data_IF_041746486977
#
_entry.id   IF_041746486977
#
_cell.length_a   1.000
_cell.length_b   1.000
_cell.length_c   1.000
_cell.angle_alpha   90.00
_cell.angle_beta   90.00
_cell.angle_gamma   90.00
#
_symmetry.space_group_name_H-M   'P 1'
#
loop_
_entity.id
_entity.type
_entity.pdbx_description
1 polymer ?
#
# COMPACT_ATOMS: atom_id res chain seq x y z
N UNK A 1 -44.09 4.01 30.04
CA UNK A 1 -44.26 3.75 28.97
C UNK A 1 -42.97 4.69 27.73
N UNK A 2 -42.03 3.61 27.65
CA UNK A 2 -40.68 4.08 27.30
C UNK A 2 -41.33 4.70 25.87
N UNK A 3 -40.90 6.02 25.77
CA UNK A 3 -41.12 6.63 24.09
C UNK A 3 -40.89 5.58 23.13
N UNK A 4 -41.68 5.36 21.96
CA UNK A 4 -40.88 4.45 20.48
C UNK A 4 -39.65 5.39 20.32
N UNK A 5 -39.69 6.49 20.29
CA UNK A 5 -38.09 7.02 19.67
C UNK A 5 -37.03 6.96 20.51
N UNK A 6 -36.95 5.97 21.15
CA UNK A 6 -36.08 5.39 22.64
C UNK A 6 -35.45 4.24 21.55
N UNK A 7 -36.67 3.17 21.82
CA UNK A 7 -36.18 1.97 20.83
C UNK A 7 -35.94 1.95 19.89
N UNK A 8 -36.34 2.63 18.72
CA UNK A 8 -36.09 2.77 17.43
C UNK A 8 -34.95 3.63 17.24
N UNK A 9 -33.50 4.24 18.33
CA UNK A 9 -32.32 4.78 18.42
C UNK A 9 -31.61 4.02 19.15
N UNK A 10 -32.08 2.68 20.07
CA UNK A 10 -31.40 1.77 20.71
C UNK A 10 -30.97 1.01 19.34
N UNK A 11 -32.11 0.46 18.74
CA UNK A 11 -31.68 -0.66 17.24
C UNK A 11 -31.06 -0.27 16.46
N UNK A 12 -31.27 1.07 15.71
CA UNK A 12 -30.27 1.61 14.85
C UNK A 12 -29.26 1.79 15.71
N UNK A 13 -28.62 2.60 16.96
CA UNK A 13 -26.92 2.46 17.19
C UNK A 13 -26.70 1.12 17.35
N UNK A 14 -27.36 -0.16 17.85
CA UNK A 14 -26.86 -1.50 17.88
C UNK A 14 -26.33 -2.10 16.33
N UNK A 15 -27.05 -1.81 15.45
CA UNK A 15 -27.08 -2.08 13.55
C UNK A 15 -25.67 -1.09 14.16
N UNK A 16 -25.55 0.05 13.99
CA UNK A 16 -24.16 0.93 13.54
C UNK A 16 -23.29 0.12 14.17
N UNK A 17 -23.11 -0.18 15.38
CA UNK A 17 -21.89 -1.06 16.08
C UNK A 17 -21.74 -2.33 15.29
N UNK A 18 -22.91 -3.28 15.30
CA UNK A 18 -22.61 -4.18 14.82
C UNK A 18 -22.11 -3.91 13.08
N UNK A 19 -22.56 -3.44 12.32
CA UNK A 19 -21.82 -3.18 11.39
C UNK A 19 -20.20 -2.82 10.80
N UNK A 20 -19.74 -1.68 12.05
CA UNK A 20 -18.47 -1.41 12.58
C UNK A 20 -17.47 -2.42 13.01
N UNK A 21 -18.13 -3.65 13.74
CA UNK A 21 -17.51 -4.72 13.75
C UNK A 21 -17.40 -5.25 13.45
N UNK A 22 -17.73 -5.69 11.77
CA UNK A 22 -18.17 -6.92 11.08
C UNK A 22 -17.06 -6.18 9.93
N UNK A 23 -17.52 -4.90 9.61
CA UNK A 23 -16.18 -3.92 8.82
C UNK A 23 -14.50 -4.40 9.26
N UNK A 24 -14.29 -4.25 10.70
CA UNK A 24 -13.17 -3.92 11.44
C UNK A 24 -12.83 -5.52 11.50
N UNK A 25 -13.63 -6.89 11.18
CA UNK A 25 -13.17 -8.20 10.96
C UNK A 25 -12.66 -8.33 9.66
N UNK A 26 -13.37 -8.23 8.52
CA UNK A 26 -13.14 -7.72 7.64
C UNK A 26 -11.88 -7.07 6.73
N UNK A 27 -11.78 -6.42 7.78
CA UNK A 27 -9.96 -5.40 7.69
C UNK A 27 -9.18 -6.07 8.15
N UNK A 28 -9.12 -6.84 9.43
CA UNK A 28 -8.21 -7.69 9.79
C UNK A 28 -8.13 -9.07 9.23
N UNK A 29 -8.94 -9.44 8.35
CA UNK A 29 -8.92 -10.58 7.61
C UNK A 29 -7.88 -10.51 6.09
N UNK A 30 -8.04 -9.35 5.75
CA UNK A 30 -7.61 -9.21 4.79
C UNK A 30 -6.26 -8.61 4.65
N UNK A 31 -5.82 -7.97 5.79
CA UNK A 31 -4.47 -8.24 6.20
C UNK A 31 -3.75 -9.43 6.67
N UNK A 32 -4.48 -10.31 7.13
CA UNK A 32 -4.14 -11.31 7.80
C UNK A 32 -3.71 -12.68 6.51
N UNK A 33 -4.77 -12.21 5.32
CA UNK A 33 -4.41 -12.52 4.14
C UNK A 33 -2.86 -12.12 3.22
N UNK A 34 -2.73 -11.30 3.18
CA UNK A 34 -1.71 -10.12 2.69
C UNK A 34 -0.72 -11.11 3.55
N UNK A 35 -0.46 -11.18 5.08
CA UNK A 35 0.35 -11.49 5.80
C UNK A 35 1.02 -12.69 5.05
N UNK A 36 0.05 -13.84 5.15
CA UNK A 36 -0.07 -14.88 4.24
C UNK A 36 0.85 -15.67 3.29
N UNK A 37 0.31 -14.69 2.22
CA UNK A 37 0.77 -14.60 0.99
C UNK A 37 2.86 -13.58 1.22
N UNK A 38 3.11 -13.04 2.06
CA UNK A 38 4.28 -12.79 2.12
C UNK A 38 5.14 -13.65 2.98
N UNK A 39 4.59 -14.90 3.65
CA UNK A 39 5.17 -16.05 4.02
C UNK A 39 5.32 -16.92 2.86
N UNK A 40 4.23 -17.30 1.76
CA UNK A 40 5.28 -18.06 0.90
C UNK A 40 5.77 -17.71 0.24
N UNK A 41 6.41 -18.83 -0.67
CA UNK A 41 7.53 -18.88 -1.42
C UNK A 41 7.51 -18.34 -2.36
N UNK A 42 8.49 -17.19 -3.12
CA UNK A 42 8.29 -16.15 -4.22
C UNK A 42 8.12 -17.46 -5.44
N UNK A 43 7.21 -16.81 -6.26
CA UNK A 43 7.30 -17.23 -7.58
C UNK A 43 8.08 -16.53 -8.45
N UNK A 44 9.42 -17.33 -9.13
CA UNK A 44 10.32 -16.89 -9.88
C UNK A 44 9.51 -16.51 -11.18
N UNK A 45 9.78 -15.59 -12.12
CA UNK A 45 9.23 -14.82 -13.32
C UNK A 45 9.90 -14.36 -14.36
N UNK A 46 10.01 -14.13 -15.32
CA UNK A 46 11.02 -13.76 -16.24
C UNK A 46 10.11 -12.22 -16.22
N UNK A 47 11.00 -11.33 -16.52
CA UNK A 47 10.09 -9.67 -17.22
C UNK A 47 9.10 -10.06 -18.19
N UNK A 48 9.35 -11.12 -19.16
CA UNK A 48 8.78 -11.30 -20.45
C UNK A 48 7.41 -11.70 -20.08
N UNK A 49 7.54 -12.81 -18.97
CA UNK A 49 6.14 -14.01 -18.36
C UNK A 49 5.40 -12.76 -17.79
N UNK A 50 5.95 -11.85 -17.08
CA UNK A 50 5.17 -10.28 -16.48
C UNK A 50 4.01 -9.79 -16.90
N UNK A 51 4.55 -9.48 -18.75
CA UNK A 51 3.76 -9.18 -19.39
C UNK A 51 2.98 -9.70 -20.32
N UNK A 52 2.73 -10.84 -20.36
CA UNK A 52 2.38 -11.93 -21.07
C UNK A 52 1.11 -12.66 -19.99
N UNK A 53 1.29 -12.92 -18.60
CA UNK A 53 0.57 -13.15 -17.77
C UNK A 53 -0.49 -12.39 -16.73
N UNK A 54 -1.58 -13.03 -16.46
CA UNK A 54 -1.89 -12.29 -15.14
C UNK A 54 -1.56 -12.54 -13.82
N UNK A 55 -0.89 -11.23 -13.75
CA UNK A 55 -0.27 -10.78 -12.28
C UNK A 55 -1.37 -10.57 -11.38
N UNK A 56 -0.92 -11.58 -10.80
CA UNK A 56 -2.11 -11.75 -9.11
C UNK A 56 -1.68 -10.63 -8.56
N UNK A 57 -2.53 -9.36 -8.48
CA UNK A 57 -2.35 -8.61 -7.32
C UNK A 57 -1.60 -9.48 -5.49
N UNK A 58 -0.56 -8.19 -4.80
CA UNK A 58 -0.30 -8.87 -3.45
C UNK A 58 0.32 -9.91 -3.51
N UNK A 59 0.85 -11.03 -4.77
CA UNK A 59 2.02 -11.98 -4.37
C UNK A 59 3.22 -11.80 -4.90
N UNK A 60 4.33 -12.75 -4.03
CA UNK A 60 5.49 -12.11 -4.09
C UNK A 60 6.22 -12.74 -4.92
N UNK A 61 7.32 -12.50 -5.71
CA UNK A 61 7.85 -12.57 -6.96
C UNK A 61 8.94 -12.49 -6.97
N UNK A 62 9.87 -12.99 -7.84
CA UNK A 62 11.49 -12.85 -8.12
C UNK A 62 11.21 -12.85 -9.66
N UNK A 63 11.77 -11.45 -9.87
CA UNK A 63 12.24 -11.11 -11.14
C UNK A 63 13.84 -11.28 -11.64
N UNK A 64 14.12 -12.32 -12.53
CA UNK A 64 14.90 -12.63 -12.98
C UNK A 64 14.50 -11.71 -14.73
N UNK A 65 16.33 -11.24 -15.26
CA UNK A 65 16.31 -11.03 -16.46
C UNK A 65 16.17 -9.23 -16.89
N UNK A 66 15.90 -8.66 -16.35
CA UNK A 66 15.40 -6.79 -16.32
C UNK A 66 16.34 -6.40 -16.27
N UNK A 67 16.54 -4.92 -16.85
CA UNK A 67 17.59 -4.44 -16.64
C UNK A 67 17.12 -2.94 -16.24
N UNK A 68 17.82 -2.27 -15.17
CA UNK A 68 17.76 -1.06 -14.46
C UNK A 68 17.87 0.43 -15.85
N UNK A 69 17.14 1.09 -15.44
CA UNK A 69 17.28 2.33 -16.18
C UNK A 69 18.26 2.95 -15.41
N UNK A 70 18.88 4.08 -15.98
CA UNK A 70 19.91 5.29 -15.44
C UNK A 70 18.90 6.03 -14.86
N UNK A 71 17.38 6.17 -15.08
CA UNK A 71 16.50 7.15 -14.29
C UNK A 71 16.19 6.74 -13.14
N UNK A 72 15.92 7.63 -12.39
CA UNK A 72 15.22 7.60 -10.85
C UNK A 72 14.22 8.85 -11.13
N UNK A 73 13.27 8.37 -10.09
CA UNK A 73 12.27 9.28 -9.66
C UNK A 73 12.27 9.45 -8.07
N UNK A 74 11.72 10.74 -7.65
CA UNK A 74 11.55 10.62 -6.14
C UNK A 74 9.85 10.80 -5.81
N UNK A 75 9.50 9.82 -4.99
CA UNK A 75 8.34 10.63 -4.43
C UNK A 75 7.74 11.45 -3.54
N UNK A 76 7.15 12.35 -3.22
CA UNK A 76 7.40 13.26 -2.17
C UNK A 76 6.46 12.97 -0.81
N UNK A 77 6.40 13.59 0.20
CA UNK A 77 4.89 13.68 1.51
C UNK A 77 4.87 11.80 1.57
N UNK A 78 6.27 11.52 1.80
CA UNK A 78 6.42 10.20 2.25
C UNK A 78 7.21 10.14 3.61
N UNK A 79 6.41 9.56 4.78
CA UNK A 79 6.51 8.99 6.08
C UNK A 79 6.93 7.78 6.13
N UNK A 80 8.06 7.83 7.07
CA UNK A 80 8.68 6.67 7.60
C UNK A 80 9.32 6.78 8.82
N UNK A 81 9.04 6.38 9.79
CA UNK A 81 9.15 6.34 11.48
C UNK A 81 9.01 8.08 12.10
N UNK A 82 7.46 8.26 11.91
CA UNK A 82 7.32 9.53 12.54
C UNK A 82 8.26 10.79 11.38
N UNK A 83 8.93 10.32 10.48
CA UNK A 83 9.58 11.53 9.78
C UNK A 83 9.42 11.76 8.04
N UNK A 84 9.15 12.89 7.58
CA UNK A 84 8.81 13.18 6.45
C UNK A 84 9.95 13.36 5.41
N UNK A 85 9.90 12.49 4.35
CA UNK A 85 10.91 12.49 3.44
C UNK A 85 10.32 12.29 2.04
N UNK A 86 10.89 11.57 1.37
CA UNK A 86 11.16 11.10 -0.46
C UNK A 86 11.27 9.20 -0.23
N UNK A 87 10.42 8.68 -1.37
CA UNK A 87 10.42 7.47 -1.71
C UNK A 87 11.30 7.36 -2.72
N UNK A 88 12.13 6.78 -2.83
CA UNK A 88 12.96 6.15 -4.25
C UNK A 88 11.86 5.34 -5.05
N UNK A 89 12.20 5.66 -6.40
CA UNK A 89 11.79 4.80 -7.46
C UNK A 89 12.79 4.24 -8.90
N UNK A 90 12.85 3.31 -9.10
CA UNK A 90 13.53 3.23 -10.66
C UNK A 90 12.86 2.47 -11.92
N UNK A 91 13.05 2.12 -12.61
CA UNK A 91 12.52 1.29 -13.60
C UNK A 91 13.35 0.39 -13.79
N UNK A 92 12.64 -1.26 -14.03
CA UNK A 92 13.48 -1.99 -14.21
C UNK A 92 12.64 -2.67 -15.46
N UNK A 93 13.45 -2.94 -16.78
CA UNK A 93 12.82 -2.79 -17.54
C UNK A 93 13.75 -3.78 -18.39
N UNK A 94 12.49 -4.96 -19.50
CA UNK A 94 13.10 -5.79 -20.85
C UNK A 94 12.14 -5.06 -22.40
N UNK A 95 13.41 -4.69 -22.72
CA UNK A 95 13.24 -3.72 -23.79
C UNK A 95 12.21 -2.14 -23.44
N UNK A 96 11.28 -2.79 -24.38
CA UNK A 96 10.14 -0.90 -23.98
C UNK A 96 9.42 -1.33 -22.67
N UNK A 97 9.03 -2.64 -22.51
CA UNK A 97 8.43 -2.67 -21.27
C UNK A 97 9.08 -2.50 -19.85
N UNK A 98 8.25 -2.11 -19.25
CA UNK A 98 9.03 -1.53 -17.66
C UNK A 98 8.25 -1.72 -16.63
N UNK A 99 8.54 -2.12 -15.43
CA UNK A 99 8.17 -1.76 -14.06
C UNK A 99 8.70 -1.28 -13.55
N UNK A 100 7.80 -0.65 -12.59
CA UNK A 100 8.47 0.56 -11.80
C UNK A 100 8.50 -0.17 -10.32
N UNK A 101 9.98 -0.24 -9.94
CA UNK A 101 10.20 -0.91 -8.53
C UNK A 101 10.52 0.70 -7.54
N UNK A 102 10.04 0.16 -6.52
CA UNK A 102 9.72 1.18 -5.58
C UNK A 102 11.07 0.99 -4.31
N UNK A 103 12.27 1.60 -4.35
CA UNK A 103 13.27 1.35 -3.63
C UNK A 103 12.61 2.02 -1.97
N UNK A 104 13.98 2.06 -1.44
CA UNK A 104 14.08 2.77 0.26
C UNK A 104 13.31 4.30 0.35
N UNK A 105 12.74 4.59 1.49
CA UNK A 105 12.79 5.69 1.82
C UNK A 105 14.04 6.95 2.51
N UNK A 106 14.23 7.83 1.50
CA UNK A 106 15.35 8.54 2.45
C UNK A 106 14.60 10.05 3.05
N UNK A 107 15.38 10.66 3.50
CA UNK A 107 15.56 11.70 4.42
C UNK A 107 15.70 13.02 3.30
N UNK A 108 15.05 13.97 3.32
CA UNK A 108 14.68 15.11 2.17
C UNK A 108 16.42 15.84 2.13
N UNK A 109 17.78 15.45 2.92
CA UNK A 109 18.77 15.92 3.55
C UNK A 109 19.52 14.41 2.51
N UNK A 110 19.06 13.35 2.42
CA UNK A 110 19.99 12.44 1.86
C UNK A 110 19.93 12.40 0.39
N UNK A 111 20.85 11.88 -0.84
CA UNK A 111 20.89 11.98 -2.13
C UNK A 111 20.51 10.39 -2.27
N UNK A 112 19.91 9.90 -3.27
CA UNK A 112 19.50 8.78 -3.46
C UNK A 112 20.54 7.83 -3.99
N UNK A 113 20.94 6.86 -3.38
CA UNK A 113 21.96 5.74 -3.78
C UNK A 113 21.19 4.66 -4.41
N UNK A 114 21.91 3.74 -5.11
CA UNK A 114 21.30 2.37 -5.98
C UNK A 114 21.69 1.64 -5.21
N UNK A 115 22.54 1.23 -4.43
CA UNK A 115 23.00 0.05 -3.74
C UNK A 115 21.64 -0.96 -3.87
N UNK A 116 20.22 -0.66 -4.12
CA UNK A 116 19.16 -1.69 -3.43
C UNK A 116 18.80 -1.96 -4.89
N UNK A 117 19.41 -1.50 -6.33
CA UNK A 117 18.94 -2.05 -7.37
C UNK A 117 20.42 -3.03 -7.66
N UNK A 118 19.58 -4.89 -7.39
CA UNK A 118 20.29 -5.65 -7.32
C UNK A 118 19.89 -6.22 -8.78
N UNK A 119 20.63 -7.35 -9.59
CA UNK A 119 20.35 -7.82 -11.06
C UNK A 119 18.96 -8.66 -11.03
N UNK A 120 18.89 -9.21 -9.60
CA UNK A 120 16.88 -10.27 -9.88
C UNK A 120 16.79 -9.25 -8.40
N UNK A 121 15.38 -9.38 -8.75
CA UNK A 121 14.40 -8.16 -7.86
C UNK A 121 12.99 -8.84 -7.44
N UNK A 122 13.42 -9.23 -6.07
CA UNK A 122 12.61 -9.78 -5.03
C UNK A 122 11.47 -9.18 -4.53
N UNK A 123 10.54 -9.11 -4.58
CA UNK A 123 9.42 -8.12 -3.82
C UNK A 123 7.92 -8.32 -4.31
N UNK A 124 6.78 -7.53 -3.46
CA UNK A 124 5.51 -7.59 -3.55
C UNK A 124 5.12 -6.83 -4.76
N UNK A 125 4.13 -7.38 -5.92
CA UNK A 125 3.36 -6.56 -6.92
C UNK A 125 2.28 -6.17 -6.71
N UNK A 126 2.04 -5.12 -6.48
CA UNK A 126 0.83 -3.96 -6.30
C UNK A 126 0.21 -3.42 -7.67
N UNK A 127 -0.86 -3.39 -7.65
CA UNK A 127 -1.52 -2.11 -8.41
C UNK A 127 -1.27 -0.77 -8.52
N UNK A 128 -0.32 -0.22 -9.63
CA UNK A 128 -0.10 1.41 -9.21
C UNK A 128 -1.21 1.95 -8.84
N UNK A 129 -0.77 2.94 -8.26
CA UNK A 129 -2.25 3.62 -7.40
C UNK A 129 -2.79 4.50 -8.63
N UNK A 130 -4.02 4.48 -8.39
CA UNK A 130 -4.80 5.58 -9.77
C UNK A 130 -4.35 6.78 -8.79
N UNK A 131 -4.12 7.78 -10.02
CA UNK A 131 -4.28 9.53 -9.55
C UNK A 131 -5.02 10.44 -10.21
N UNK A 132 -6.02 10.87 -9.26
CA UNK A 132 -7.18 11.98 -9.75
C UNK A 132 -6.63 13.28 -10.05
N UNK A 133 -5.08 13.42 -9.51
CA UNK A 133 -5.08 14.79 -9.88
C UNK A 133 -3.44 14.34 -10.82
N UNK A 134 -3.79 14.64 -11.80
CA UNK A 134 -2.31 14.87 -12.61
C UNK A 134 -1.65 15.89 -11.93
N UNK A 135 -0.44 15.34 -12.73
CA UNK A 135 0.98 16.02 -11.58
C UNK A 135 1.33 17.44 -12.58
N UNK A 136 1.42 18.62 -11.28
CA UNK A 136 2.69 19.33 -11.56
C UNK A 136 4.06 19.39 -10.92
N UNK A 137 4.69 19.20 -11.65
CA UNK A 137 6.53 18.60 -11.11
C UNK A 137 6.25 19.96 -9.30
N UNK A 138 7.04 19.47 -8.44
CA UNK A 138 6.79 20.18 -7.25
C UNK A 138 7.17 21.58 -6.98
N UNK A 139 6.73 22.60 -7.58
CA UNK A 139 7.43 24.00 -7.21
C UNK A 139 8.34 24.37 -6.39
N UNK A 140 8.56 23.45 -5.11
CA UNK A 140 9.63 23.86 -4.01
C UNK A 140 11.00 23.06 -4.60
N UNK A 141 11.15 22.27 -5.19
CA UNK A 141 12.77 21.72 -5.84
C UNK A 141 13.03 21.63 -7.00
N UNK A 142 12.18 22.67 -8.35
CA UNK A 142 11.59 21.87 -9.13
C UNK A 142 12.54 22.62 -10.56
N UNK A 143 13.86 22.85 -10.14
CA UNK A 143 14.79 23.76 -10.88
C UNK A 143 16.02 23.06 -11.17
N UNK A 144 16.52 22.54 -10.52
CA UNK A 144 18.05 22.03 -9.71
C UNK A 144 18.20 20.22 -9.43
N UNK A 145 16.91 19.83 -9.12
CA UNK A 145 17.09 18.77 -8.70
C UNK A 145 16.98 17.01 -9.68
N UNK A 146 18.34 16.40 -9.82
CA UNK A 146 18.48 15.28 -10.72
C UNK A 146 18.68 14.19 -9.99
N UNK A 147 17.57 13.11 -9.56
CA UNK A 147 16.48 12.98 -10.10
C UNK A 147 15.07 13.63 -9.93
N UNK A 148 14.11 14.01 -10.35
CA UNK A 148 12.88 14.74 -10.25
C UNK A 148 11.87 14.09 -9.25
N UNK A 149 11.56 15.11 -8.16
CA UNK A 149 10.46 14.80 -7.52
C UNK A 149 9.10 15.11 -7.52
N UNK A 150 8.31 14.37 -7.20
CA UNK A 150 6.86 13.94 -7.87
C UNK A 150 5.97 13.75 -6.63
N UNK A 151 4.99 14.40 -6.61
CA UNK A 151 3.56 14.45 -5.80
C UNK A 151 2.91 12.83 -5.62
N UNK A 152 2.97 12.52 -6.96
CA UNK A 152 2.40 11.06 -7.56
C UNK A 152 2.91 10.43 -8.29
N UNK A 153 2.64 9.08 -8.60
CA UNK A 153 2.86 8.57 -9.18
C UNK A 153 1.96 8.26 -10.80
N UNK A 154 2.27 9.71 -11.54
CA UNK A 154 1.02 9.33 -12.79
C UNK A 154 1.71 8.40 -13.61
N UNK A 155 1.27 7.50 -14.48
CA UNK A 155 1.81 6.51 -15.45
C UNK A 155 1.86 7.39 -16.88
N UNK A 156 0.68 7.69 -17.54
CA UNK A 156 1.47 9.03 -18.85
C UNK A 156 2.19 9.85 -18.43
N UNK A 157 2.19 10.85 -17.69
CA UNK A 157 3.27 11.21 -17.32
C UNK A 157 4.49 10.91 -17.62
N UNK A 158 4.80 9.81 -16.89
CA UNK A 158 6.47 8.86 -16.28
C UNK A 158 6.08 8.21 -17.94
N UNK A 159 5.70 7.59 -18.57
CA UNK A 159 5.63 7.08 -20.34
C UNK A 159 6.30 7.97 -21.14
N UNK A 160 5.45 9.54 -21.23
CA UNK A 160 5.83 10.45 -22.10
C UNK A 160 7.39 11.10 -21.35
N UNK A 161 7.50 11.15 -20.06
CA UNK A 161 8.93 11.77 -20.02
C UNK A 161 9.98 11.14 -19.91
N UNK A 162 9.79 9.93 -19.84
CA UNK A 162 11.35 8.78 -20.00
C UNK A 162 10.73 7.71 -21.17
N UNK A 163 9.83 7.97 -22.26
CA UNK A 163 9.87 7.43 -23.40
C UNK A 163 9.29 5.67 -23.32
N UNK A 164 8.94 4.95 -22.27
CA UNK A 164 9.39 4.21 -21.64
C UNK A 164 7.47 3.28 -21.71
N UNK A 165 7.23 2.32 -22.17
CA UNK A 165 5.90 1.53 -21.48
C UNK A 165 5.93 1.15 -20.29
N UNK A 166 4.67 1.72 -19.07
CA UNK A 166 5.47 1.08 -17.76
C UNK A 166 4.48 0.02 -17.54
N UNK A 167 4.28 -0.64 -16.70
CA UNK A 167 3.20 -1.80 -16.18
C UNK A 167 2.50 -0.68 -15.80
N UNK A 168 0.94 -1.29 -15.68
CA UNK A 168 0.23 -1.37 -14.40
C UNK A 168 0.18 -1.21 -12.50
N UNK A 169 1.47 -1.92 -12.96
CA UNK A 169 2.00 -2.14 -11.48
C UNK A 169 3.36 -1.59 -11.37
N UNK A 170 3.55 -1.95 -9.65
CA UNK A 170 4.71 -1.33 -8.97
C UNK A 170 5.41 -2.59 -8.50
N UNK A 171 6.48 -3.04 -7.82
CA UNK A 171 7.03 -3.96 -7.53
C UNK A 171 7.58 -3.15 -5.98
N UNK A 172 7.30 -4.10 -5.05
CA UNK A 172 7.68 -3.52 -3.56
C UNK A 172 9.14 -3.99 -3.03
N UNK A 173 10.20 -3.50 -3.12
CA UNK A 173 11.60 -4.13 -2.44
C UNK A 173 10.85 -4.45 -0.95
N UNK A 174 12.00 -5.24 -0.77
CA UNK A 174 12.41 -5.18 1.08
C UNK A 174 11.37 -5.51 2.17
N UNK A 175 10.26 -5.98 1.99
CA UNK A 175 9.02 -6.30 2.76
C UNK A 175 9.80 -6.73 3.65
N UNK A 176 10.22 -6.60 4.57
CA UNK A 176 11.15 -7.51 5.26
C UNK A 176 10.15 -8.35 6.49
N UNK A 177 10.62 -9.42 6.44
CA UNK A 177 9.86 -10.51 7.84
C UNK A 177 9.90 -9.81 8.76
N UNK A 178 10.91 -9.03 9.51
CA UNK A 178 11.24 -8.60 10.69
C UNK A 178 10.00 -7.42 10.78
N UNK A 179 9.36 -6.43 9.55
CA UNK A 179 8.60 -5.98 9.91
C UNK A 179 6.85 -6.68 10.16
N UNK A 180 7.09 -7.69 9.72
CA UNK A 180 5.80 -8.77 10.21
C UNK A 180 5.42 -8.79 11.53
N UNK A 181 6.03 -8.46 12.43
CA UNK A 181 5.99 -7.95 13.73
C UNK A 181 5.06 -7.08 14.58
N UNK A 182 5.36 -5.84 13.81
CA UNK A 182 4.88 -4.58 13.61
C UNK A 182 3.35 -4.49 12.98
N UNK A 183 3.01 -5.13 11.79
CA UNK A 183 2.39 -5.60 11.51
C UNK A 183 1.45 -6.51 12.23
N UNK A 184 1.64 -7.62 12.74
CA UNK A 184 0.61 -8.42 12.94
C UNK A 184 0.22 -7.81 14.45
N UNK A 185 0.91 -7.30 15.01
CA UNK A 185 0.37 -6.38 15.86
C UNK A 185 -0.40 -5.76 16.04
N UNK A 186 -0.62 -4.73 14.15
CA UNK A 186 -1.96 -4.16 14.22
C UNK A 186 -3.30 -5.32 13.88
N UNK A 187 -2.76 -6.38 13.16
CA UNK A 187 -4.49 -7.30 13.15
C UNK A 187 -4.88 -7.38 14.27
N UNK A 188 -4.02 -8.01 15.26
CA UNK A 188 -4.60 -8.05 16.60
C UNK A 188 -5.67 -6.72 16.70
N UNK A 189 -5.02 -5.70 16.47
CA UNK A 189 -5.69 -4.09 17.06
C UNK A 189 -7.38 -4.43 16.00
N UNK A 190 -7.32 -4.68 15.41
CA UNK A 190 -8.86 -4.68 14.40
C UNK A 190 -9.53 -5.19 15.13
N UNK A 191 -9.14 -6.87 15.51
CA UNK A 191 -9.89 -7.79 16.09
C UNK A 191 -10.39 -7.23 17.82
N UNK A 192 -9.53 -6.07 18.45
CA UNK A 192 -9.58 -5.86 19.54
C UNK A 192 -11.19 -4.52 19.55
N UNK A 193 -10.62 -3.62 18.21
CA UNK A 193 -11.57 -2.84 18.35
C UNK A 193 -13.30 -3.55 17.71
N UNK A 194 -12.97 -4.48 16.65
CA UNK A 194 -14.25 -5.23 16.48
C UNK A 194 -15.09 -5.68 18.07
N UNK A 195 -14.17 -6.35 18.51
CA UNK A 195 -14.69 -6.88 19.96
C UNK A 195 -15.36 -5.52 20.63
N UNK A 196 -14.72 -4.29 21.15
CA UNK A 196 -15.25 -3.18 21.48
C UNK A 196 -16.56 -3.13 20.89
N UNK A 197 -16.82 -2.88 19.68
CA UNK A 197 -18.26 -2.48 19.10
C UNK A 197 -19.33 -3.43 19.43
N UNK A 198 -18.47 -4.75 19.46
CA UNK A 198 -19.69 -5.59 19.67
C UNK A 198 -20.13 -5.33 21.01
N UNK A 199 -19.60 -5.52 21.84
CA UNK A 199 -19.82 -4.88 23.36
C UNK A 199 -20.34 -3.63 23.60
N UNK A 200 -20.21 -2.55 22.66
CA UNK A 200 -21.41 -1.52 22.81
C UNK A 200 -22.61 -1.61 22.11
N UNK A 201 -22.51 -2.21 21.19
CA UNK A 201 -24.13 -2.93 20.42
C UNK A 201 -24.88 -3.58 21.82
N UNK A 202 -24.27 -4.27 22.60
CA UNK A 202 -24.72 -5.43 23.35
C UNK A 202 -25.06 -4.54 24.98
N UNK A 203 -24.04 -3.22 25.19
CA UNK A 203 -24.67 -2.84 26.08
C UNK A 203 -25.84 -1.63 26.07
N UNK A 204 -25.86 -1.41 24.47
CA UNK A 204 -27.13 -0.45 24.06
C UNK A 204 -28.31 -1.63 24.66
N UNK A 205 -28.47 -2.66 24.30
CA UNK A 205 -29.58 -3.90 24.30
C UNK A 205 -29.69 -4.14 25.92
N UNK A 206 -29.07 -4.38 26.25
CA UNK A 206 -28.81 -4.68 27.86
C UNK A 206 -29.64 -3.84 28.85
N UNK A 207 -29.19 -2.07 27.94
CA UNK A 207 -29.63 -0.93 28.91
C UNK A 207 -30.89 -0.49 28.35
N UNK A 208 -31.11 -0.77 27.48
CA UNK A 208 -32.66 -0.70 26.89
C UNK A 208 -33.44 -2.17 27.45
N UNK A 209 -33.22 -3.00 27.89
CA UNK A 209 -33.86 -4.03 28.72
C UNK A 209 -34.43 -3.59 30.27
N UNK A 210 -33.17 -2.89 30.62
CA UNK A 210 -32.62 -2.45 32.07
C UNK A 210 -33.69 -1.22 32.28
N UNK A 211 -33.74 -0.52 31.55
CA UNK A 211 -34.27 0.64 31.60
C UNK A 211 -35.88 0.78 30.95
N UNK A 212 -36.34 -0.38 31.36
CA UNK A 212 -37.62 -1.32 30.36
C UNK A 212 -38.43 -1.42 31.87
#
# INVERSE_FOLDING_TARGET
MQKPSFFVATVLMSIIFVMLGCWQVIRALNKSALFHQLHQSPMTLSMKSLTKNQIVPNNHYILADGQWRSELVLLDNQFYNDQLGVRVYGFYCDQSDCLLIRGPWISKQQKPNRDWQQPSVSGLIRSLPYVLIHQKESDSLSSKHTPPILVSLDKVYLEKKYHLALMNYELVQGVSMNSSEKDTLSVHRHYAYAVQFYLLALVCIIGYILAK
#
